data_IF_314811471839
#
_entry.id   IF_314811471839
#
_cell.length_a   1.000
_cell.length_b   1.000
_cell.length_c   1.000
_cell.angle_alpha   90.00
_cell.angle_beta   90.00
_cell.angle_gamma   90.00
#
_symmetry.space_group_name_H-M   'P 1'
#
loop_
_entity.id
_entity.type
_entity.pdbx_description
1 polymer ?
#
# COMPACT_ATOMS: atom_id res chain seq x y z
N UNK A 1 -1.25 -8.12 22.57
CA UNK A 1 -1.75 -7.76 21.06
C UNK A 1 -1.37 -6.63 20.61
N UNK A 2 -0.48 -6.89 19.60
CA UNK A 2 -0.80 -5.43 18.78
C UNK A 2 -1.66 -4.99 18.18
N UNK A 3 -2.35 -3.72 19.07
CA UNK A 3 -3.20 -3.32 18.26
C UNK A 3 -3.04 -2.69 16.84
N UNK A 4 -3.89 -3.12 16.07
CA UNK A 4 -3.90 -2.69 14.36
C UNK A 4 -4.31 -1.58 14.51
N UNK A 5 -3.61 -0.59 14.09
CA UNK A 5 -3.90 0.61 13.86
C UNK A 5 -5.56 0.99 12.62
N UNK A 6 -5.43 1.75 13.03
CA UNK A 6 -7.01 2.08 12.08
C UNK A 6 -7.14 2.04 10.80
N UNK A 7 -5.99 2.45 9.86
CA UNK A 7 -5.53 2.47 8.73
C UNK A 7 -5.44 0.92 8.26
N UNK A 8 -4.69 0.52 8.90
CA UNK A 8 -4.36 -1.36 8.67
C UNK A 8 -5.75 -2.02 8.61
N UNK A 9 -6.50 -1.88 9.40
CA UNK A 9 -8.14 -2.26 9.60
C UNK A 9 -8.35 -1.96 8.10
N UNK A 10 -8.66 -0.77 8.12
CA UNK A 10 -9.58 -0.14 6.57
C UNK A 10 -9.10 -0.77 5.20
N UNK A 11 -7.62 -0.90 5.02
CA UNK A 11 -6.73 -1.31 4.06
C UNK A 11 -7.16 -3.12 3.79
N UNK A 12 -7.39 -3.57 5.16
CA UNK A 12 -7.55 -5.41 5.14
C UNK A 12 -8.87 -5.29 4.65
N UNK A 13 -9.90 -4.20 4.75
CA UNK A 13 -11.57 -4.35 4.84
C UNK A 13 -11.53 -4.14 3.25
N UNK A 14 -11.04 -2.94 2.60
CA UNK A 14 -10.84 -2.40 1.35
C UNK A 14 -10.89 -3.49 0.37
N UNK A 15 -9.44 -4.46 1.07
CA UNK A 15 -9.00 -5.58 -0.16
C UNK A 15 -9.74 -7.02 0.19
N UNK A 16 -10.66 -7.25 1.28
CA UNK A 16 -11.45 -7.92 1.51
C UNK A 16 -12.45 -8.08 0.77
N UNK A 17 -13.54 -6.81 1.15
CA UNK A 17 -14.92 -6.54 -0.05
C UNK A 17 -14.12 -6.38 -1.74
N UNK A 18 -13.17 -6.04 -2.17
CA UNK A 18 -12.87 -5.85 -2.89
C UNK A 18 -11.66 -7.46 -3.67
N UNK A 19 -12.06 -8.89 -2.78
CA UNK A 19 -12.10 -10.42 -2.77
C UNK A 19 -10.51 -10.25 -3.26
N UNK A 20 -9.46 -9.57 -2.87
CA UNK A 20 -8.54 -10.15 -2.86
C UNK A 20 -8.09 -11.71 -2.43
N UNK A 21 -7.27 -12.36 -3.07
CA UNK A 21 -6.62 -13.51 -2.06
C UNK A 21 -6.20 -13.09 -1.07
N UNK A 22 -5.43 -13.96 -0.34
CA UNK A 22 -5.01 -13.76 0.98
C UNK A 22 -3.74 -13.64 0.78
N UNK A 23 -2.76 -14.36 -0.44
CA UNK A 23 -1.82 -14.09 -0.99
C UNK A 23 -1.23 -12.26 -1.08
N UNK A 24 -2.40 -12.21 -2.07
CA UNK A 24 -2.62 -10.53 -2.64
C UNK A 24 -2.56 -9.91 -1.34
N UNK A 25 -3.25 -10.23 -0.41
CA UNK A 25 -3.01 -9.15 0.69
C UNK A 25 -2.39 -9.02 1.32
N UNK A 26 -1.42 -10.03 1.95
CA UNK A 26 0.11 -9.77 2.38
C UNK A 26 0.84 -9.82 1.80
N UNK A 27 0.81 -9.29 0.12
CA UNK A 27 2.08 -8.87 -0.65
C UNK A 27 1.64 -7.10 -0.59
N UNK A 28 0.71 -6.77 -0.55
CA UNK A 28 0.34 -5.23 -0.43
C UNK A 28 0.41 -5.09 0.99
N UNK A 29 0.34 -5.35 2.26
CA UNK A 29 0.56 -5.05 3.75
C UNK A 29 1.86 -5.01 3.39
N UNK A 30 2.96 -5.88 2.93
CA UNK A 30 4.35 -5.82 2.36
C UNK A 30 4.87 -4.75 1.79
N UNK A 31 3.98 -3.96 0.87
CA UNK A 31 4.42 -2.86 -0.23
C UNK A 31 4.29 -1.77 0.59
N UNK A 32 3.07 -1.39 1.75
CA UNK A 32 2.84 -0.21 2.34
C UNK A 32 3.85 -0.58 3.61
N UNK A 33 4.30 -1.49 3.94
CA UNK A 33 5.51 -1.25 4.98
C UNK A 33 6.37 -0.84 4.34
N UNK A 34 7.00 -1.02 3.23
CA UNK A 34 8.34 -1.10 2.58
C UNK A 34 8.00 0.35 2.28
N UNK A 35 6.86 1.04 1.43
CA UNK A 35 6.48 2.12 1.55
C UNK A 35 6.74 3.11 2.63
N UNK A 36 6.38 3.14 3.89
CA UNK A 36 6.30 3.74 5.18
C UNK A 36 7.92 3.69 5.36
N UNK A 37 8.74 2.92 5.28
CA UNK A 37 10.16 2.95 5.93
C UNK A 37 11.02 3.93 4.53
N UNK A 38 10.43 3.50 3.81
CA UNK A 38 11.14 4.64 2.39
C UNK A 38 11.28 6.35 2.75
N UNK A 39 10.15 6.55 3.35
CA UNK A 39 9.71 7.93 3.56
C UNK A 39 10.00 8.08 5.27
N UNK A 40 10.01 7.02 6.02
CA UNK A 40 10.22 7.18 7.46
C UNK A 40 9.14 7.60 7.99
N UNK A 41 7.72 7.34 7.66
CA UNK A 41 6.76 8.77 7.64
C UNK A 41 5.57 7.36 8.38
N UNK A 42 4.49 7.83 8.81
CA UNK A 42 3.59 6.51 9.19
C UNK A 42 2.56 6.48 7.96
N UNK A 43 2.26 5.16 7.50
CA UNK A 43 1.23 6.00 6.12
C UNK A 43 -0.44 6.20 5.99
N UNK A 44 -0.35 6.90 7.34
CA UNK A 44 -1.90 7.72 7.41
C UNK A 44 -1.50 9.41 7.18
N UNK A 45 0.47 9.51 6.87
CA UNK A 45 0.96 10.69 6.85
C UNK A 45 1.70 10.97 4.91
N UNK A 46 1.32 9.99 4.44
CA UNK A 46 1.62 9.38 3.07
C UNK A 46 0.77 9.32 2.27
N UNK A 47 0.52 10.37 0.61
CA UNK A 47 -0.44 10.66 0.11
C UNK A 47 -0.19 10.32 -1.27
N UNK A 48 -0.57 10.83 -2.56
CA UNK A 48 -0.63 10.32 -3.63
C UNK A 48 0.59 10.67 -4.42
N UNK A 49 0.91 11.77 -3.94
CA UNK A 49 2.63 12.70 -4.30
C UNK A 49 3.77 11.46 -4.17
N UNK A 50 3.65 10.54 -2.34
CA UNK A 50 4.75 10.21 -2.14
C UNK A 50 4.63 8.59 -3.03
N UNK A 51 3.50 8.26 -3.14
CA UNK A 51 3.13 7.04 -4.02
C UNK A 51 3.72 7.15 -5.36
N UNK A 52 3.52 8.54 -5.90
CA UNK A 52 4.23 8.68 -7.72
C UNK A 52 5.48 8.48 -7.26
N UNK A 53 6.35 9.01 -6.22
CA UNK A 53 7.59 9.40 -6.45
C UNK A 53 8.25 8.07 -5.71
N UNK A 54 8.00 6.73 -5.39
CA UNK A 54 8.04 5.43 -4.53
C UNK A 54 7.92 4.75 -5.89
N UNK A 55 6.87 5.01 -7.01
CA UNK A 55 7.33 4.41 -7.80
C UNK A 55 7.94 4.69 -8.81
N UNK A 56 8.42 5.69 -9.45
CA UNK A 56 9.41 6.21 -10.15
C UNK A 56 10.74 5.48 -9.36
N UNK A 57 10.79 5.36 -7.66
CA UNK A 57 12.18 4.87 -7.57
C UNK A 57 12.28 3.04 -7.60
N UNK A 58 10.87 2.71 -7.56
CA UNK A 58 11.13 1.13 -8.06
C UNK A 58 11.19 0.78 -9.15
N UNK A 59 10.89 1.42 -10.18
CA UNK A 59 10.91 1.31 -11.49
C UNK A 59 12.70 1.61 -12.21
N UNK A 60 13.07 2.44 -11.15
CA UNK A 60 14.48 2.49 -11.33
C UNK A 60 15.59 1.56 -10.67
N UNK A 61 14.83 0.97 -10.35
CA UNK A 61 15.37 -0.52 -8.75
C UNK A 61 14.60 -1.82 -9.70
N UNK A 62 14.09 -1.80 -10.92
CA UNK A 62 13.74 -3.04 -11.57
C UNK A 62 12.53 -3.75 -11.34
N UNK A 63 12.22 -3.39 -9.86
CA UNK A 63 10.80 -3.66 -8.84
C UNK A 63 9.53 -3.05 -9.51
N UNK A 64 8.57 -4.18 -9.95
CA UNK A 64 7.49 -4.08 -10.22
C UNK A 64 6.61 -3.83 -8.53
N UNK A 65 5.44 -2.86 -8.50
CA UNK A 65 5.06 -2.75 -7.48
C UNK A 65 3.77 -3.57 -7.33
N UNK A 66 3.45 -4.50 -6.60
CA UNK A 66 2.70 -5.47 -6.56
C UNK A 66 1.10 -4.52 -6.81
N UNK A 67 0.29 -4.84 -8.30
CA UNK A 67 -0.99 -4.66 -8.65
C UNK A 67 -1.85 -3.47 -7.76
N UNK A 68 -1.25 -2.34 -7.24
CA UNK A 68 -1.73 -1.11 -7.09
C UNK A 68 -2.93 -0.47 -7.49
N UNK A 69 -3.39 -1.30 -8.52
CA UNK A 69 -4.79 -0.85 -9.45
C UNK A 69 -6.17 -1.62 -8.61
N UNK A 70 -6.36 -0.62 -7.62
CA UNK A 70 -7.64 -0.44 -6.91
C UNK A 70 -8.15 0.88 -6.56
N UNK A 71 -9.10 1.34 -8.09
CA UNK A 71 -9.81 2.15 -8.05
C UNK A 71 -8.92 3.93 -7.41
N UNK A 72 -7.97 4.59 -8.23
CA UNK A 72 -8.03 6.01 -7.92
C UNK A 72 -9.05 6.29 -9.60
N UNK A 73 -10.04 6.25 -9.65
CA UNK A 73 -11.09 6.59 -11.10
C UNK A 73 -12.71 6.79 -10.30
N UNK A 74 -12.75 7.22 -9.36
CA UNK A 74 -13.64 8.20 -8.70
C UNK A 74 -13.63 9.67 -8.13
N UNK A 75 -12.92 10.11 -8.50
CA UNK A 75 -13.20 11.56 -8.82
C UNK A 75 -13.63 12.39 -10.29
#
# INVERSE_FOLDING_TARGET
>A
MTEISPLRRRVIEDMTIGNLSPATQRSYLHAVAKFSRYFRRSPDRLGLEDVRAFQVDLVDSGLSWPALKLRNEEL
#
